data_IF_049510855984
#
_entry.id   IF_049510855984
#
_cell.length_a   1.000
_cell.length_b   1.000
_cell.length_c   1.000
_cell.angle_alpha   90.00
_cell.angle_beta   90.00
_cell.angle_gamma   90.00
#
_symmetry.space_group_name_H-M   'P 1'
#
loop_
_entity.id
_entity.type
_entity.pdbx_description
1 polymer ?
#
# COMPACT_ATOMS: atom_id res chain seq x y z
N UNK A 1 20.02 23.39 18.22
CA UNK A 1 18.47 23.33 17.04
C UNK A 1 19.39 23.29 15.70
N UNK A 2 19.48 22.26 14.58
CA UNK A 2 19.45 22.23 13.44
C UNK A 2 18.31 22.29 12.66
N UNK A 3 18.02 23.58 12.15
CA UNK A 3 16.63 23.57 11.18
C UNK A 3 17.49 23.08 9.64
N UNK A 4 16.88 21.21 10.13
CA UNK A 4 16.95 20.61 9.16
C UNK A 4 15.95 21.14 7.69
N UNK A 5 16.65 21.55 6.69
CA UNK A 5 15.95 22.87 5.74
C UNK A 5 15.28 21.34 4.93
N UNK A 6 14.35 21.89 4.52
CA UNK A 6 13.06 20.90 3.77
C UNK A 6 14.02 20.69 2.50
N UNK A 7 13.66 18.85 2.75
CA UNK A 7 14.61 18.19 1.96
C UNK A 7 14.12 18.36 0.69
N UNK A 8 12.43 17.91 0.18
CA UNK A 8 11.72 18.28 -0.71
C UNK A 8 10.68 19.62 -0.91
N UNK A 9 11.36 20.64 -0.88
CA UNK A 9 10.61 22.35 -1.10
C UNK A 9 9.47 22.76 -2.22
N UNK A 10 9.84 21.76 -3.18
CA UNK A 10 9.60 21.85 -4.67
C UNK A 10 7.95 21.14 -5.10
N UNK A 11 6.93 21.82 -5.36
CA UNK A 11 5.70 20.91 -5.68
C UNK A 11 5.80 20.88 -6.93
N UNK A 12 5.63 19.31 -7.46
CA UNK A 12 5.87 18.56 -9.03
C UNK A 12 4.61 19.10 -9.14
N UNK A 13 4.11 19.88 -10.23
CA UNK A 13 3.16 20.70 -10.79
C UNK A 13 2.08 19.35 -11.23
N UNK A 14 2.80 18.44 -12.36
CA UNK A 14 1.83 17.09 -13.08
C UNK A 14 1.60 16.45 -11.62
N UNK A 15 1.97 16.48 -9.92
CA UNK A 15 2.01 15.48 -9.46
C UNK A 15 0.40 16.42 -8.82
N UNK A 16 0.26 17.63 -8.91
CA UNK A 16 -0.23 18.06 -7.65
C UNK A 16 -1.62 18.39 -8.23
N UNK A 17 -1.61 18.39 -9.77
CA UNK A 17 -2.75 19.01 -10.85
C UNK A 17 -3.43 18.02 -11.59
N UNK A 18 -2.97 16.75 -11.86
CA UNK A 18 -3.26 15.66 -12.68
C UNK A 18 -4.68 15.48 -11.59
N UNK A 19 -5.86 15.07 -11.99
CA UNK A 19 -6.95 14.62 -11.83
C UNK A 19 -7.02 13.22 -11.56
N UNK A 20 -6.07 12.26 -12.61
CA UNK A 20 -6.15 11.00 -13.08
C UNK A 20 -5.09 10.26 -11.99
N UNK A 21 -4.10 10.69 -11.01
CA UNK A 21 -3.77 10.22 -9.82
C UNK A 21 -3.95 9.35 -9.17
N UNK A 22 -3.62 8.05 -8.73
CA UNK A 22 -4.21 7.00 -8.46
C UNK A 22 -3.15 6.34 -7.75
N UNK A 23 -3.50 6.37 -6.01
CA UNK A 23 -2.80 5.10 -5.33
C UNK A 23 -3.04 3.83 -5.50
N UNK A 24 -2.63 3.41 -6.71
CA UNK A 24 -2.45 2.15 -7.52
C UNK A 24 -3.19 0.84 -6.28
N UNK A 25 -1.90 0.18 -6.16
CA UNK A 25 -1.80 -0.84 -5.70
C UNK A 25 -0.66 -1.22 -4.65
N UNK A 26 -0.91 -2.15 -3.72
CA UNK A 26 0.15 -2.62 -2.74
C UNK A 26 0.63 -4.01 -3.45
N UNK A 27 1.81 -3.92 -3.34
CA UNK A 27 2.33 -5.19 -4.07
C UNK A 27 3.40 -6.02 -2.77
N UNK A 28 2.54 -6.76 -2.25
CA UNK A 28 3.22 -8.56 -1.68
C UNK A 28 4.03 -9.33 -2.75
N UNK A 29 5.25 -9.99 -1.71
CA UNK A 29 6.00 -11.23 -2.48
C UNK A 29 4.56 -12.08 -1.26
N UNK A 30 4.29 -13.07 -2.38
CA UNK A 30 3.89 -14.18 -1.88
C UNK A 30 4.63 -15.23 -2.03
N UNK A 31 4.95 -16.65 -0.86
CA UNK A 31 5.43 -17.53 -0.80
C UNK A 31 4.81 -18.62 -2.14
N UNK A 32 3.22 -19.01 -2.23
CA UNK A 32 2.17 -19.31 -2.77
C UNK A 32 1.18 -18.85 -3.03
N UNK A 33 0.89 -18.24 -4.64
CA UNK A 33 0.23 -17.26 -4.96
C UNK A 33 -1.39 -18.45 -5.08
N UNK A 34 -1.22 -19.78 -5.03
CA UNK A 34 -1.83 -20.30 -4.97
C UNK A 34 -2.82 -20.51 -3.82
N UNK A 35 -2.27 -20.87 -2.80
CA UNK A 35 -2.92 -20.36 -1.45
C UNK A 35 -3.27 -18.89 -0.81
N UNK A 36 -2.93 -17.91 -1.41
CA UNK A 36 -2.90 -16.45 -0.90
C UNK A 36 -3.82 -15.90 -1.67
N UNK A 37 -4.36 -16.59 -3.11
CA UNK A 37 -5.19 -15.83 -3.93
C UNK A 37 -6.63 -16.71 -3.51
N UNK A 38 -6.36 -17.79 -3.25
CA UNK A 38 -7.54 -18.61 -2.37
C UNK A 38 -8.27 -18.20 -1.20
N UNK A 39 -6.99 -17.44 -0.28
CA UNK A 39 -7.28 -17.11 0.74
C UNK A 39 -7.69 -15.79 1.01
N UNK A 40 -7.30 -14.61 -0.13
CA UNK A 40 -8.10 -13.54 -0.28
C UNK A 40 -9.75 -13.38 -0.81
N UNK A 41 -9.64 -14.43 -1.94
CA UNK A 41 -10.89 -14.86 -2.58
C UNK A 41 -12.13 -15.48 -1.82
N UNK A 42 -11.88 -16.02 -0.80
CA UNK A 42 -12.57 -17.32 0.00
C UNK A 42 -12.82 -16.52 0.76
N UNK A 43 -12.31 -15.54 1.74
CA UNK A 43 -12.30 -15.68 3.29
C UNK A 43 -13.02 -14.13 2.84
N UNK A 44 -12.10 -13.29 2.14
CA UNK A 44 -12.24 -11.69 2.31
C UNK A 44 -13.48 -11.22 0.80
N UNK A 45 -13.20 -12.29 0.00
CA UNK A 45 -14.50 -11.87 -1.01
C UNK A 45 -13.69 -11.19 -2.15
N UNK A 46 -12.80 -11.02 -2.25
CA UNK A 46 -11.79 -10.45 -3.38
C UNK A 46 -11.71 -11.14 -4.58
N UNK A 47 -11.93 -10.53 -6.12
CA UNK A 47 -11.87 -11.13 -7.30
C UNK A 47 -10.40 -10.69 -8.00
N UNK A 48 -9.78 -12.09 -8.18
CA UNK A 48 -8.86 -12.11 -9.38
C UNK A 48 -8.93 -11.69 -10.50
N UNK A 49 -8.59 -9.97 -10.64
CA UNK A 49 -8.63 -9.22 -12.15
C UNK A 49 -8.02 -9.86 -13.23
N UNK A 50 -6.78 -9.78 -12.58
CA UNK A 50 -5.39 -10.40 -13.81
C UNK A 50 -4.73 -11.01 -13.37
N UNK A 51 -3.60 -11.74 -13.96
CA UNK A 51 -2.73 -12.65 -13.80
C UNK A 51 -1.31 -12.14 -15.23
N UNK A 52 -0.33 -12.09 -14.76
CA UNK A 52 0.83 -11.89 -15.39
C UNK A 52 1.67 -12.57 -15.58
N UNK A 53 2.77 -13.28 -16.20
CA UNK A 53 3.47 -14.14 -16.29
C UNK A 53 4.89 -13.98 -16.84
N UNK A 54 6.03 -13.63 -16.38
CA UNK A 54 7.19 -12.97 -16.66
C UNK A 54 8.12 -14.94 -17.44
N UNK A 55 8.04 -15.17 -18.08
CA UNK A 55 8.98 -16.36 -18.18
C UNK A 55 9.97 -16.18 -17.90
N UNK A 56 10.66 -15.02 -18.47
CA UNK A 56 12.04 -14.60 -18.44
C UNK A 56 13.09 -14.60 -17.15
N UNK A 57 12.08 -13.91 -16.39
CA UNK A 57 12.40 -13.51 -15.07
C UNK A 57 11.75 -14.57 -13.91
N UNK A 58 11.10 -15.70 -14.47
CA UNK A 58 10.41 -16.56 -13.32
C UNK A 58 10.02 -16.10 -12.60
N UNK A 59 9.11 -14.98 -12.34
CA UNK A 59 7.77 -15.16 -12.08
C UNK A 59 6.92 -14.42 -12.14
N UNK A 60 5.54 -14.32 -11.59
CA UNK A 60 3.75 -13.85 -11.64
C UNK A 60 3.55 -12.89 -11.01
N UNK A 61 3.06 -11.76 -11.70
CA UNK A 61 1.98 -11.42 -10.94
C UNK A 61 0.54 -11.55 -11.27
N UNK A 62 -0.57 -11.35 -9.75
CA UNK A 62 -1.54 -11.69 -9.80
C UNK A 62 -1.95 -10.39 -9.13
N UNK A 63 -3.11 -9.97 -9.41
CA UNK A 63 -3.82 -8.53 -9.12
C UNK A 63 -4.90 -9.05 -8.73
N UNK A 64 -5.94 -8.66 -7.52
CA UNK A 64 -7.44 -8.70 -6.58
C UNK A 64 -7.59 -7.28 -6.11
N UNK A 65 -8.97 -7.09 -6.45
CA UNK A 65 -9.84 -6.21 -5.84
C UNK A 65 -11.00 -6.78 -5.20
N UNK A 66 -11.19 -5.78 -4.55
CA UNK A 66 -12.73 -6.09 -3.99
C UNK A 66 -14.16 -6.14 -4.94
N UNK A 67 -14.61 -6.66 -5.74
CA UNK A 67 -15.93 -6.67 -6.54
C UNK A 67 -15.96 -5.12 -6.97
N UNK A 68 -15.80 -5.07 -8.32
CA UNK A 68 -16.00 -3.64 -8.87
C UNK A 68 -16.94 -3.67 -9.83
N UNK A 69 -18.31 -2.83 -10.58
CA UNK A 69 -18.96 -3.04 -11.44
C UNK A 69 -18.13 -2.05 -12.32
N UNK A 70 -17.24 -1.27 -12.48
CA UNK A 70 -17.03 -0.49 -13.51
C UNK A 70 -15.63 -0.48 -13.59
N UNK A 71 -14.70 -1.30 -13.68
CA UNK A 71 -13.29 -1.33 -13.82
C UNK A 71 -12.90 -1.11 -15.51
N UNK A 72 -12.35 0.09 -16.20
CA UNK A 72 -12.28 0.11 -17.10
C UNK A 72 -11.03 -0.61 -18.15
N UNK A 73 -11.41 -0.81 -19.13
CA UNK A 73 -10.63 -2.33 -19.67
C UNK A 73 -9.68 -1.62 -21.07
N UNK A 74 -8.23 -2.09 -20.87
CA UNK A 74 -7.67 -1.98 -21.49
C UNK A 74 -7.38 -2.15 -23.01
N UNK A 75 -6.27 -1.49 -24.13
CA UNK A 75 -6.35 -1.84 -25.10
C UNK A 75 -7.10 -3.11 -25.93
N UNK A 76 -6.55 -4.32 -24.75
CA UNK A 76 -6.58 -5.73 -25.15
C UNK A 76 -8.32 -6.01 -25.01
N UNK A 77 -9.29 -5.04 -24.41
CA UNK A 77 -10.14 -5.52 -23.55
C UNK A 77 -10.17 -6.29 -22.52
N UNK A 78 -9.09 -6.00 -21.76
CA UNK A 78 -9.09 -6.62 -20.16
C UNK A 78 -9.00 -5.62 -19.24
N UNK A 79 -9.64 -6.15 -18.07
CA UNK A 79 -9.69 -5.13 -16.97
C UNK A 79 -8.31 -4.53 -17.04
N UNK A 80 -8.38 -2.83 -17.04
CA UNK A 80 -7.14 -2.29 -16.95
C UNK A 80 -6.93 -2.13 -14.96
N UNK A 81 -6.07 -3.17 -14.46
CA UNK A 81 -5.62 -2.89 -13.48
C UNK A 81 -5.30 -1.72 -12.55
N UNK A 82 -4.49 -1.03 -13.62
CA UNK A 82 -3.75 0.41 -13.28
C UNK A 82 -4.30 1.43 -13.09
N UNK A 83 -5.89 1.32 -13.63
CA UNK A 83 -6.85 2.32 -13.25
C UNK A 83 -7.89 1.80 -12.38
N UNK A 84 -7.70 1.46 -11.28
CA UNK A 84 -8.53 0.83 -10.44
C UNK A 84 -8.11 1.03 -9.23
N UNK A 85 -9.16 1.37 -8.83
CA UNK A 85 -8.63 2.22 -6.76
C UNK A 85 -8.50 0.82 -6.17
N UNK A 86 -8.17 1.10 -5.15
CA UNK A 86 -7.82 -0.48 -3.96
C UNK A 86 -7.41 -2.30 -4.56
N UNK A 87 -6.14 -1.78 -5.00
CA UNK A 87 -6.14 -3.40 -5.88
C UNK A 87 -4.56 -3.42 -4.87
N UNK A 88 -4.83 -5.34 -4.49
CA UNK A 88 -3.58 -5.79 -3.87
C UNK A 88 -2.85 -6.57 -5.00
N UNK A 89 -1.39 -6.47 -5.51
CA UNK A 89 -0.48 -7.26 -6.26
C UNK A 89 -0.05 -7.74 -5.28
N UNK A 90 0.33 -9.47 -6.03
CA UNK A 90 1.17 -9.93 -5.56
C UNK A 90 1.89 -10.69 -6.41
N UNK A 91 3.39 -10.35 -5.93
CA UNK A 91 3.95 -11.18 -6.53
C UNK A 91 4.41 -12.55 -5.99
N UNK A 92 4.58 -13.68 -7.28
CA UNK A 92 5.35 -14.95 -6.84
C UNK A 92 6.51 -14.88 -7.47
N UNK A 93 7.50 -15.31 -6.77
CA UNK A 93 8.73 -15.99 -7.61
C UNK A 93 8.90 -17.32 -7.54
N UNK A 94 8.56 -17.66 -9.24
CA UNK A 94 8.83 -19.39 -9.26
C UNK A 94 9.88 -19.89 -8.72
N UNK A 95 9.17 -21.10 -7.54
CA UNK A 95 9.49 -22.03 -6.76
C UNK A 95 9.78 -22.04 -5.68
N UNK A 96 9.27 -20.93 -5.39
CA UNK A 96 9.61 -20.33 -3.49
C UNK A 96 8.10 -21.24 -2.95
N UNK A 97 7.35 -21.67 -3.82
CA UNK A 97 6.31 -22.07 -3.35
C UNK A 97 6.48 -23.74 -2.82
N UNK A 98 7.42 -24.44 -3.47
CA UNK A 98 8.04 -25.28 -2.96
C UNK A 98 9.24 -25.76 -2.18
N UNK A 99 9.64 -24.18 -1.48
CA UNK A 99 10.98 -24.24 -0.99
C UNK A 99 10.64 -24.21 0.64
N UNK A 100 11.21 -25.38 1.68
CA UNK A 100 10.26 -25.15 2.66
C UNK A 100 11.26 -24.02 3.44
N UNK A 101 12.30 -23.79 2.82
CA UNK A 101 13.40 -22.13 4.08
C UNK A 101 13.11 -20.96 3.14
N UNK A 102 12.29 -21.26 2.39
CA UNK A 102 12.28 -19.62 2.05
C UNK A 102 10.49 -19.10 2.71
N UNK A 103 11.30 -18.12 3.27
CA UNK A 103 10.48 -17.17 4.45
C UNK A 103 10.15 -15.49 3.36
N UNK A 104 8.52 -15.25 3.53
CA UNK A 104 8.29 -14.13 3.62
C UNK A 104 9.02 -13.17 4.90
N UNK A 105 9.46 -12.00 4.77
CA UNK A 105 9.13 -11.03 5.44
C UNK A 105 7.88 -10.03 5.56
N UNK A 106 6.91 -9.82 6.74
CA UNK A 106 5.87 -9.46 7.47
C UNK A 106 6.16 -8.01 7.40
N UNK A 107 7.13 -7.85 7.96
CA UNK A 107 7.86 -6.22 8.25
C UNK A 107 7.68 -5.91 9.78
N UNK A 108 6.69 -6.79 10.49
CA UNK A 108 6.75 -6.64 11.67
C UNK A 108 7.15 -6.70 12.66
N UNK A 109 8.46 -7.87 12.35
CA UNK A 109 9.08 -8.58 13.47
C UNK A 109 10.81 -7.62 12.92
N UNK A 110 11.96 -7.62 14.30
CA UNK A 110 13.08 -7.48 14.53
C UNK A 110 13.77 -8.43 14.16
N UNK A 111 14.98 -8.46 13.27
CA UNK A 111 15.42 -7.12 12.76
C UNK A 111 14.83 -6.63 11.73
N UNK A 112 13.97 -6.71 10.71
CA UNK A 112 13.52 -6.01 9.52
C UNK A 112 12.06 -5.59 9.75
N UNK A 113 11.90 -4.62 10.65
CA UNK A 113 10.74 -4.07 10.63
C UNK A 113 10.31 -3.11 9.72
N UNK A 114 9.62 -2.63 9.03
CA UNK A 114 8.85 -1.38 8.03
C UNK A 114 7.70 -1.58 7.82
N UNK A 115 7.27 -2.59 6.54
CA UNK A 115 5.97 -2.46 6.39
C UNK A 115 5.20 -2.77 7.57
N UNK A 116 3.98 -2.42 7.70
CA UNK A 116 2.95 -2.32 8.75
C UNK A 116 1.88 -3.91 8.62
N UNK A 117 0.80 -3.29 7.53
CA UNK A 117 -0.32 -3.84 7.67
C UNK A 117 -1.03 -3.17 6.05
N UNK A 118 -1.56 -4.26 5.32
CA UNK A 118 -3.03 -3.84 4.44
C UNK A 118 -4.01 -3.68 5.40
N UNK A 119 -5.28 -2.97 4.92
CA UNK A 119 -6.35 -2.90 5.93
C UNK A 119 -7.67 -2.84 4.77
N UNK A 120 -8.62 -3.83 4.97
CA UNK A 120 -9.94 -3.84 4.76
C UNK A 120 -11.01 -2.82 5.66
N UNK A 121 -11.51 -2.07 5.14
CA UNK A 121 -12.98 -1.70 5.99
C UNK A 121 -13.97 -2.59 5.61
N UNK A 122 -14.90 -3.15 6.57
CA UNK A 122 -15.57 -3.62 6.27
C UNK A 122 -17.22 -2.96 6.78
N UNK A 123 -18.27 -3.38 6.61
CA UNK A 123 -19.32 -3.25 7.26
C UNK A 123 -19.99 -3.22 8.63
N UNK A 124 -19.06 -4.81 8.89
CA UNK A 124 -19.45 -5.69 10.33
C UNK A 124 -18.06 -6.07 10.58
N UNK A 125 -17.19 -5.55 11.78
CA UNK A 125 -16.28 -6.12 12.06
C UNK A 125 -16.73 -7.35 13.22
N UNK A 126 -17.15 -7.11 13.63
CA UNK A 126 -17.88 -8.61 14.85
C UNK A 126 -18.25 -9.60 14.08
N UNK A 127 -18.60 -9.44 13.03
CA UNK A 127 -19.10 -10.74 12.23
C UNK A 127 -18.50 -11.36 11.04
N UNK A 128 -17.94 -10.16 10.79
CA UNK A 128 -16.35 -10.33 9.71
C UNK A 128 -15.61 -11.40 10.35
N UNK A 129 -14.71 -10.86 11.84
CA UNK A 129 -14.33 -11.69 12.37
C UNK A 129 -14.57 -12.86 13.22
N UNK A 130 -16.01 -12.87 13.43
CA UNK A 130 -16.59 -14.41 13.95
C UNK A 130 -16.30 -15.20 12.77
N UNK A 131 -16.69 -14.80 10.90
CA UNK A 131 -16.63 -15.35 10.04
C UNK A 131 -15.58 -15.77 10.12
N UNK A 132 -14.15 -15.17 9.80
CA UNK A 132 -12.65 -15.34 9.94
C UNK A 132 -12.29 -16.28 10.76
N UNK A 133 -12.64 -16.19 11.98
CA UNK A 133 -12.38 -17.28 13.25
C UNK A 133 -13.19 -18.41 13.05
N UNK A 134 -14.58 -18.63 12.81
CA UNK A 134 -15.27 -19.83 11.85
C UNK A 134 -14.48 -20.96 11.17
N UNK A 135 -13.99 -20.08 10.02
CA UNK A 135 -12.87 -20.31 8.72
C UNK A 135 -11.63 -21.10 8.94
N UNK A 136 -11.14 -20.96 10.23
CA UNK A 136 -9.87 -21.13 10.50
C UNK A 136 -8.40 -19.76 10.30
N UNK A 137 -8.84 -18.60 10.05
CA UNK A 137 -8.02 -17.18 9.86
C UNK A 137 -7.75 -17.33 11.02
N UNK A 138 -6.24 -17.24 10.67
CA UNK A 138 -5.21 -16.72 12.33
C UNK A 138 -5.66 -14.94 12.55
N UNK A 139 -5.45 -15.00 13.99
CA UNK A 139 -5.20 -13.21 14.04
C UNK A 139 -4.20 -13.26 14.82
N UNK A 140 -3.22 -11.90 14.34
CA UNK A 140 -2.27 -11.56 15.70
C UNK A 140 -3.01 -10.44 16.85
N UNK A 141 -4.63 -10.07 16.65
CA UNK A 141 -5.06 -9.25 17.60
C UNK A 141 -6.50 -9.56 17.61
N UNK A 142 -7.20 -9.89 18.38
CA UNK A 142 -8.85 -10.27 18.30
C UNK A 142 -9.51 -8.35 18.90
N UNK A 143 -10.49 -8.16 18.72
CA UNK A 143 -11.70 -7.43 18.90
C UNK A 143 -11.68 -7.49 20.45
N UNK A 144 -11.45 -8.67 21.38
CA UNK A 144 -10.94 -9.24 22.12
C UNK A 144 -10.41 -8.47 23.12
N UNK A 145 -9.40 -8.68 22.58
CA UNK A 145 -7.82 -8.43 22.73
C UNK A 145 -7.30 -6.66 23.34
N UNK A 146 -6.21 -6.60 24.03
CA UNK A 146 -5.99 -5.22 23.89
C UNK A 146 -6.77 -4.28 24.27
N UNK A 147 -6.32 -3.13 24.77
CA UNK A 147 -7.07 -1.75 25.05
C UNK A 147 -8.33 -1.14 23.90
N UNK A 148 -7.69 -1.06 22.71
CA UNK A 148 -8.07 -1.12 21.34
C UNK A 148 -9.57 -2.07 21.04
N UNK A 149 -10.41 -1.70 21.15
CA UNK A 149 -11.48 -2.79 20.75
C UNK A 149 -12.79 -2.30 19.32
N UNK A 150 -11.75 -1.44 18.62
CA UNK A 150 -12.58 -0.58 17.44
C UNK A 150 -11.96 -1.48 16.28
N UNK A 151 -10.42 -2.51 16.16
CA UNK A 151 -9.73 -2.72 15.01
C UNK A 151 -9.50 -4.34 15.65
N UNK A 152 -9.12 -4.97 14.61
CA UNK A 152 -8.77 -6.23 14.60
C UNK A 152 -7.62 -6.70 13.40
N UNK A 153 -6.36 -7.83 13.66
CA UNK A 153 -5.66 -8.15 12.69
C UNK A 153 -5.69 -9.12 11.97
N UNK A 154 -6.06 -9.56 11.42
CA UNK A 154 -6.19 -10.96 10.60
C UNK A 154 -4.07 -11.37 10.33
N UNK A 155 -4.41 -12.13 9.78
CA UNK A 155 -3.15 -13.02 9.39
C UNK A 155 -3.21 -13.64 8.26
N UNK A 156 -2.77 -13.20 7.26
CA UNK A 156 -2.71 -14.05 5.74
C UNK A 156 -1.44 -15.04 6.10
N UNK A 157 -1.84 -15.90 4.41
CA UNK A 157 -0.80 -17.27 4.65
C UNK A 157 0.64 -16.94 5.01
N UNK A 158 1.44 -15.55 4.34
CA UNK A 158 2.36 -15.40 4.66
C UNK A 158 3.14 -14.71 5.72
N UNK A 159 1.52 -14.31 6.75
CA UNK A 159 1.84 -14.07 8.02
C UNK A 159 1.90 -12.26 7.58
N UNK A 160 1.19 -11.73 6.67
CA UNK A 160 1.28 -10.43 6.26
C UNK A 160 -0.21 -10.14 7.37
N UNK A 161 0.36 -8.90 8.11
CA UNK A 161 -1.37 -8.69 9.12
C UNK A 161 -2.10 -7.62 8.21
N UNK A 162 -3.58 -8.05 8.31
CA UNK A 162 -4.91 -7.38 7.66
C UNK A 162 -5.87 -6.68 8.77
N UNK A 163 -5.71 -5.52 8.89
CA UNK A 163 -6.31 -4.73 9.47
C UNK A 163 -7.52 -4.62 8.98
N UNK A 164 -8.36 -4.65 10.08
CA UNK A 164 -10.02 -4.92 9.84
C UNK A 164 -10.84 -3.86 10.98
N UNK A 165 -10.92 -3.04 10.24
CA UNK A 165 -11.92 -2.44 10.40
C UNK A 165 -13.70 -1.59 9.89
N UNK A 166 -14.40 -0.67 10.44
CA UNK A 166 -15.53 -0.23 10.39
C UNK A 166 -15.33 0.91 9.47
N UNK A 167 -16.28 1.12 8.33
CA UNK A 167 -16.27 2.50 7.24
C UNK A 167 -16.62 3.50 8.18
N UNK A 168 -17.50 3.88 9.32
CA UNK A 168 -17.20 4.51 10.17
C UNK A 168 -17.38 4.61 11.61
N UNK A 169 -16.96 5.61 12.41
CA UNK A 169 -16.99 5.07 13.99
C UNK A 169 -17.70 5.99 14.89
N UNK A 170 -17.87 5.55 16.05
CA UNK A 170 -19.13 6.23 16.21
C UNK A 170 -19.69 7.49 15.82
N UNK A 171 -20.50 7.85 15.78
CA UNK A 171 -20.87 9.33 15.70
C UNK A 171 -20.74 9.78 14.53
N UNK A 172 -20.50 8.76 13.41
CA UNK A 172 -20.23 9.66 11.97
C UNK A 172 -21.48 8.65 10.84
N UNK A 173 -21.82 9.87 9.86
CA UNK A 173 -23.24 9.48 8.66
C UNK A 173 -22.67 8.85 7.79
N UNK A 174 -21.68 7.47 7.89
CA UNK A 174 -20.90 7.04 6.67
C UNK A 174 -21.78 5.23 6.96
N UNK A 175 -21.90 5.27 5.93
CA UNK A 175 -23.13 3.81 5.31
C UNK A 175 -23.00 3.38 6.47
N UNK A 176 -24.64 3.28 7.24
CA UNK A 176 -24.74 2.17 8.43
C UNK A 176 -24.93 0.84 8.06
N UNK A 177 -25.06 0.39 6.24
CA UNK A 177 -25.47 -0.93 5.72
C UNK A 177 -24.22 -1.02 5.17
N UNK A 178 -24.53 -2.43 4.91
CA UNK A 178 -23.38 -3.25 4.30
C UNK A 178 -23.11 -2.81 2.35
N UNK A 179 -22.07 -1.77 2.06
CA UNK A 179 -21.72 -1.21 0.55
C UNK A 179 -20.08 -2.10 0.44
N UNK A 180 -20.30 -2.86 0.60
CA UNK A 180 -19.04 -3.96 0.43
C UNK A 180 -17.71 -3.38 0.48
N UNK A 181 -16.72 -5.03 1.07
CA UNK A 181 -15.32 -4.50 1.53
C UNK A 181 -14.80 -3.36 0.71
N UNK A 182 -13.81 -2.64 1.27
CA UNK A 182 -12.95 -1.85 0.84
C UNK A 182 -11.70 -1.85 0.93
N UNK A 183 -10.60 -2.33 0.27
CA UNK A 183 -9.36 -1.81 0.29
C UNK A 183 -8.44 -0.46 0.83
N UNK A 184 -8.69 -0.58 2.31
CA UNK A 184 -8.95 1.18 2.61
C UNK A 184 -7.37 1.37 2.36
N UNK A 185 -6.48 1.65 3.20
CA UNK A 185 -5.13 1.25 2.92
C UNK A 185 -3.92 0.61 3.13
N UNK A 186 -2.83 0.90 2.64
CA UNK A 186 -1.38 0.50 3.18
C UNK A 186 -0.37 1.12 4.05
N UNK A 187 -0.31 0.62 4.78
CA UNK A 187 0.23 1.15 6.51
C UNK A 187 1.63 0.91 6.30
N UNK A 188 2.99 1.85 6.34
CA UNK A 188 4.64 1.95 6.53
C UNK A 188 4.72 2.65 7.52
N UNK A 189 6.15 1.97 8.22
CA UNK A 189 6.52 2.72 8.89
C UNK A 189 7.60 3.88 8.55
N UNK A 190 7.56 5.00 8.93
CA UNK A 190 8.86 5.80 8.71
C UNK A 190 9.42 6.31 9.88
N UNK A 191 10.99 7.03 9.34
CA UNK A 191 11.44 7.41 10.38
C UNK A 191 11.32 8.91 10.67
N UNK A 192 11.28 9.69 10.00
CA UNK A 192 11.07 10.78 9.76
C UNK A 192 9.57 11.72 9.44
N UNK A 193 8.43 11.77 10.19
CA UNK A 193 7.49 12.63 9.27
C UNK A 193 7.54 13.81 8.35
N UNK A 194 8.75 14.85 9.02
CA UNK A 194 8.72 16.08 7.97
C UNK A 194 9.44 15.15 6.86
N UNK A 195 10.03 14.37 6.60
CA UNK A 195 10.68 14.49 5.24
C UNK A 195 9.53 13.24 4.71
N UNK A 196 9.26 12.75 5.32
CA UNK A 196 7.99 11.79 4.29
C UNK A 196 6.90 12.45 3.70
N UNK A 197 6.19 13.42 4.60
CA UNK A 197 5.01 14.25 4.53
C UNK A 197 5.46 15.37 3.45
N UNK A 198 6.58 15.82 3.15
CA UNK A 198 7.50 16.56 2.22
C UNK A 198 7.27 15.69 1.01
N UNK A 199 8.01 14.50 0.68
CA UNK A 199 7.99 13.76 -0.56
C UNK A 199 6.40 13.61 -0.99
N UNK A 200 6.15 13.19 0.25
CA UNK A 200 4.35 12.75 -0.33
C UNK A 200 3.50 13.64 -1.13
N UNK A 201 3.67 14.94 0.01
CA UNK A 201 2.91 16.25 -0.24
C UNK A 201 3.54 16.40 -2.06
N UNK A 202 4.40 16.96 -1.80
CA UNK A 202 5.11 17.84 -2.53
C UNK A 202 6.14 16.69 -4.25
N UNK A 203 6.50 15.71 -3.70
CA UNK A 203 6.93 15.35 -5.02
C UNK A 203 5.84 14.39 -5.21
N UNK A 204 4.91 14.01 -5.21
CA UNK A 204 3.87 12.46 -5.37
C UNK A 204 2.47 13.32 -5.05
N UNK A 205 2.35 14.77 -4.87
CA UNK A 205 0.97 15.00 -4.81
C UNK A 205 -0.27 14.63 -3.75
N UNK A 206 -0.28 14.06 -2.90
CA UNK A 206 -1.14 13.61 -1.75
C UNK A 206 -1.09 14.93 -1.06
N UNK A 207 -2.37 14.44 -0.60
CA UNK A 207 -3.38 15.15 0.53
C UNK A 207 -3.13 14.52 2.01
N UNK A 208 -2.59 15.47 2.83
CA UNK A 208 -2.73 14.99 4.36
C UNK A 208 -4.23 14.59 4.55
N UNK A 209 -4.58 13.59 4.99
CA UNK A 209 -6.26 13.32 4.69
C UNK A 209 -6.58 13.56 6.55
N UNK A 210 -5.70 12.82 7.20
CA UNK A 210 -6.19 12.87 8.87
C UNK A 210 -4.30 12.76 9.36
N UNK A 211 -4.64 13.33 10.70
CA UNK A 211 -3.55 12.74 11.93
C UNK A 211 -4.12 12.82 13.23
N UNK A 212 -3.44 11.07 13.70
CA UNK A 212 -4.34 10.62 14.29
C UNK A 212 -2.81 10.94 15.45
N UNK A 213 -2.57 11.43 16.75
CA UNK A 213 -1.69 11.28 17.67
C UNK A 213 -1.79 10.70 18.75
N UNK A 214 -1.25 9.24 19.33
CA UNK A 214 -1.36 8.26 20.05
C UNK A 214 -0.12 8.48 21.25
N UNK A 215 -0.46 9.70 22.15
CA UNK A 215 0.65 10.08 22.82
C UNK A 215 1.33 8.87 23.91
N UNK A 216 0.28 8.64 24.51
CA UNK A 216 0.32 7.49 25.54
C UNK A 216 1.12 6.12 24.97
N UNK A 217 1.36 6.01 23.46
CA UNK A 217 1.80 5.03 22.95
C UNK A 217 3.02 5.70 21.91
N UNK A 218 3.37 6.63 22.19
CA UNK A 218 4.47 7.51 21.81
C UNK A 218 4.36 7.06 19.93
N UNK A 219 3.51 7.11 19.53
CA UNK A 219 3.05 6.97 18.04
C UNK A 219 2.71 7.96 17.62
N UNK A 220 2.54 8.12 16.11
CA UNK A 220 1.72 9.46 15.37
C UNK A 220 1.62 8.90 14.17
N UNK A 221 -0.06 8.72 13.11
CA UNK A 221 -0.24 7.95 11.98
C UNK A 221 -1.04 9.36 11.45
N UNK A 222 -0.03 9.36 10.30
CA UNK A 222 -0.82 10.32 8.85
C UNK A 222 -1.29 9.47 7.49
N UNK A 223 -2.11 10.02 7.18
CA UNK A 223 -3.39 9.49 6.65
C UNK A 223 -2.95 10.31 5.45
N UNK A 224 -2.59 9.61 3.91
CA UNK A 224 -2.50 10.78 2.80
C UNK A 224 -3.28 9.85 1.68
N UNK A 225 -3.61 10.29 0.57
CA UNK A 225 -3.97 10.24 -0.33
C UNK A 225 -4.94 10.78 -1.79
N UNK A 226 -5.19 10.69 -2.88
CA UNK A 226 -5.14 12.24 -4.03
C UNK A 226 -6.46 12.84 -3.24
N UNK A 227 -7.50 12.36 -2.29
CA UNK A 227 -8.46 13.25 -2.15
C UNK A 227 -9.40 12.01 -0.85
N UNK A 228 -10.48 12.55 -0.40
CA UNK A 228 -11.31 11.60 0.13
C UNK A 228 -12.60 12.21 -0.29
N UNK A 229 -13.61 11.29 -0.95
CA UNK A 229 -15.14 11.89 -1.85
C UNK A 229 -15.61 12.48 -1.03
N UNK A 230 -16.52 13.96 -1.42
CA UNK A 230 -17.49 14.97 -0.17
C UNK A 230 -18.34 13.38 0.79
N UNK A 231 -18.61 12.37 0.40
CA UNK A 231 -19.57 11.99 1.01
C UNK A 231 -19.08 10.48 1.59
N UNK A 232 -17.53 10.14 1.75
CA UNK A 232 -17.22 9.60 2.32
C UNK A 232 -15.98 9.97 3.66
N UNK A 233 -15.67 8.78 4.29
CA UNK A 233 -14.53 9.13 5.65
C UNK A 233 -13.25 8.61 4.73
N UNK A 234 -12.06 9.22 5.58
CA UNK A 234 -10.89 8.48 5.24
C UNK A 234 -10.95 6.56 5.34
N UNK A 235 -11.97 6.45 6.70
CA UNK A 235 -12.07 5.12 6.91
C UNK A 235 -13.40 3.89 5.93
N UNK A 236 -13.43 5.05 4.67
CA UNK A 236 -14.36 4.72 3.94
C UNK A 236 -13.97 4.79 2.53
N UNK A 237 -12.89 5.18 2.10
CA UNK A 237 -12.25 5.30 0.95
C UNK A 237 -11.57 3.86 0.54
N UNK A 238 -11.11 3.81 -0.36
CA UNK A 238 -9.85 3.31 -1.03
C UNK A 238 -8.60 3.74 -1.03
N UNK A 239 -7.24 3.03 -1.34
CA UNK A 239 -6.34 4.03 -1.63
C UNK A 239 -5.76 4.90 -0.71
N UNK A 240 -5.56 4.54 0.44
CA UNK A 240 -4.73 5.55 1.41
C UNK A 240 -3.36 4.61 2.06
N UNK A 241 -2.29 6.02 2.19
CA UNK A 241 -1.44 5.26 2.60
C UNK A 241 -1.23 6.12 3.82
N UNK A 242 -1.02 4.84 4.96
CA UNK A 242 -1.04 5.34 6.14
C UNK A 242 0.41 5.70 6.51
N UNK A 243 1.17 6.43 7.15
CA UNK A 243 2.54 6.71 7.51
C UNK A 243 2.71 6.34 9.22
N UNK A 244 3.16 5.81 9.78
CA UNK A 244 3.36 5.35 11.15
C UNK A 244 4.89 5.60 11.71
N UNK A 245 4.74 7.21 12.62
CA UNK A 245 5.67 7.59 13.05
C UNK A 245 6.09 7.14 14.38
N UNK A 246 7.16 6.25 14.85
CA UNK A 246 7.09 6.01 16.63
C UNK A 246 8.23 7.05 17.21
N UNK A 247 8.00 7.64 17.55
CA UNK A 247 8.44 9.04 17.82
C UNK A 247 9.99 8.81 18.27
N UNK A 248 10.93 9.52 18.21
CA UNK A 248 12.27 9.61 18.57
C UNK A 248 13.10 8.72 17.16
N UNK A 249 12.34 8.55 16.41
CA UNK A 249 13.12 7.40 15.18
C UNK A 249 14.03 8.13 14.37
N UNK A 250 13.41 9.72 14.16
CA UNK A 250 13.68 10.64 13.45
C UNK A 250 15.63 11.23 13.62
N UNK A 251 15.46 11.09 14.84
CA UNK A 251 16.31 11.40 16.27
C UNK A 251 18.10 10.59 16.35
N UNK A 252 17.99 9.17 15.58
CA UNK A 252 19.10 8.31 15.74
C UNK A 252 19.07 8.18 14.51
N UNK A 253 20.06 8.82 13.98
CA UNK A 253 21.19 8.66 13.07
C UNK A 253 21.20 6.87 12.13
N UNK A 254 21.15 6.46 13.32
CA UNK A 254 21.83 4.64 12.95
C UNK A 254 20.64 4.14 12.92
N UNK A 255 19.15 4.42 13.46
CA UNK A 255 17.41 3.70 12.96
C UNK A 255 17.13 3.87 11.51
N UNK A 256 16.70 2.53 10.82
CA UNK A 256 16.15 2.75 9.81
C UNK A 256 15.29 1.65 9.97
N UNK A 257 13.99 1.47 8.84
CA UNK A 257 13.23 0.07 8.85
C UNK A 257 13.77 -0.22 7.38
N UNK A 258 13.54 -1.54 7.43
CA UNK A 258 13.08 -2.57 6.33
C UNK A 258 12.57 -1.84 4.76
N UNK A 259 13.29 -1.95 4.12
CA UNK A 259 12.72 -1.51 3.10
C UNK A 259 11.47 -2.22 2.30
N UNK A 260 11.55 -3.79 2.63
CA UNK A 260 11.01 -4.84 2.30
C UNK A 260 11.37 -5.40 0.92
N UNK A 261 12.48 -4.90 0.19
CA UNK A 261 13.00 -5.33 -0.86
C UNK A 261 14.23 -5.76 -1.09
N UNK A 262 14.79 -5.08 0.27
CA UNK A 262 15.80 -6.01 1.03
C UNK A 262 16.08 -7.09 1.65
N UNK A 263 17.13 -8.34 1.55
CA UNK A 263 16.88 -9.46 1.95
C UNK A 263 16.52 -9.23 3.87
N UNK A 264 15.89 -10.52 4.33
CA UNK A 264 14.83 -11.22 3.33
C UNK A 264 13.81 -10.30 2.91
N UNK A 265 13.16 -10.46 1.71
CA UNK A 265 12.25 -9.98 1.20
C UNK A 265 10.85 -10.42 1.86
N UNK A 266 9.78 -9.05 1.09
CA UNK A 266 8.14 -9.22 1.39
C UNK A 266 7.67 -8.33 0.67
N UNK A 267 7.20 -7.56 1.38
CA UNK A 267 6.46 -6.04 0.83
C UNK A 267 7.42 -5.07 -0.05
N UNK A 268 6.47 -5.32 -1.61
CA UNK A 268 7.03 -4.72 -2.74
C UNK A 268 7.21 -2.87 -3.03
N UNK A 269 6.24 -2.59 -2.83
CA UNK A 269 5.63 -1.47 -3.41
C UNK A 269 4.39 -1.08 -3.17
N UNK A 270 3.75 0.29 -2.70
CA UNK A 270 3.18 1.02 -3.50
C UNK A 270 3.37 1.47 -5.20
N UNK A 271 2.01 1.81 -5.45
CA UNK A 271 2.19 2.46 -6.80
C UNK A 271 1.13 3.60 -6.93
N UNK A 272 1.67 3.89 -7.98
CA UNK A 272 1.49 5.58 -8.14
C UNK A 272 0.69 5.31 -9.91
N UNK A 273 -0.07 5.73 -10.28
CA UNK A 273 -0.86 5.40 -11.84
C UNK A 273 -1.72 6.58 -12.21
N UNK A 274 -1.24 7.10 -13.56
CA UNK A 274 -1.73 8.33 -14.26
C UNK A 274 -1.86 8.12 -15.24
N UNK A 275 -2.58 9.40 -16.17
CA UNK A 275 -2.87 9.01 -17.88
C UNK A 275 -1.18 9.06 -18.35
N UNK A 276 -0.40 9.91 -18.04
CA UNK A 276 0.57 10.32 -18.04
C UNK A 276 1.98 10.11 -17.50
N UNK A 277 2.48 9.02 -16.86
CA UNK A 277 3.56 8.73 -16.18
C UNK A 277 4.61 9.12 -16.45
N UNK A 278 5.13 9.72 -17.90
CA UNK A 278 6.30 10.07 -18.33
C UNK A 278 6.43 10.95 -17.69
N UNK A 279 5.48 12.10 -18.20
CA UNK A 279 5.58 13.42 -17.96
C UNK A 279 6.07 13.78 -16.53
N UNK A 280 4.88 13.39 -15.36
CA UNK A 280 5.55 13.23 -13.90
C UNK A 280 6.58 12.84 -13.76
N UNK A 281 6.99 11.72 -14.40
CA UNK A 281 8.49 11.07 -14.06
C UNK A 281 9.34 12.64 -14.25
N UNK A 282 9.56 12.73 -15.41
CA UNK A 282 10.11 14.32 -16.32
C UNK A 282 10.43 15.04 -15.48
N UNK A 283 9.18 15.38 -15.09
CA UNK A 283 9.80 16.78 -13.64
C UNK A 283 9.76 16.35 -12.74
N UNK A 284 9.67 15.16 -11.69
CA UNK A 284 10.09 15.20 -10.75
C UNK A 284 11.89 14.96 -11.08
N UNK A 285 12.29 14.51 -12.09
CA UNK A 285 13.73 14.35 -12.27
C UNK A 285 14.58 15.65 -12.31
N UNK A 286 13.63 16.57 -13.28
CA UNK A 286 14.29 18.02 -13.81
C UNK A 286 13.92 18.89 -12.44
N UNK A 287 13.26 18.32 -10.95
CA UNK A 287 12.99 19.63 -10.32
C UNK A 287 14.17 18.90 -9.07
N UNK A 288 14.32 17.71 -8.96
CA UNK A 288 14.42 17.07 -7.16
C UNK A 288 15.94 16.29 -7.77
N UNK A 289 16.25 15.79 -9.36
CA UNK A 289 17.79 15.72 -9.77
C UNK A 289 18.20 14.22 -8.82
N UNK A 290 18.91 14.07 -8.05
CA UNK A 290 19.64 13.10 -7.47
C UNK A 290 19.19 13.25 -5.98
N UNK A 291 18.12 14.28 -5.55
CA UNK A 291 17.26 14.30 -4.55
C UNK A 291 15.99 13.05 -4.21
N UNK A 292 16.06 12.57 -5.49
CA UNK A 292 15.58 11.73 -5.63
C UNK A 292 16.15 10.24 -6.12
N UNK A 293 16.11 8.93 -5.43
CA UNK A 293 16.98 7.99 -5.73
C UNK A 293 15.77 6.71 -6.82
N UNK A 294 16.36 6.60 -8.14
CA UNK A 294 15.66 5.77 -8.64
C UNK A 294 16.38 4.01 -8.59
N UNK A 295 15.18 3.34 -9.12
CA UNK A 295 15.94 2.06 -9.65
C UNK A 295 15.94 1.75 -11.32
N UNK A 296 14.43 1.56 -11.42
CA UNK A 296 14.76 1.87 -13.07
C UNK A 296 13.97 3.60 -13.23
N UNK A 297 14.86 4.27 -13.90
CA UNK A 297 13.67 5.75 -14.45
C UNK A 297 12.54 5.34 -15.50
N UNK A 298 11.80 5.96 -15.94
CA UNK A 298 10.97 6.21 -16.87
C UNK A 298 11.84 5.21 -18.27
N UNK A 299 11.23 4.40 -18.90
CA UNK A 299 11.73 3.86 -19.94
C UNK A 299 13.21 3.03 -20.39
N UNK A 300 13.49 3.30 -18.48
CA UNK A 300 14.91 2.30 -18.73
C UNK A 300 14.82 1.13 -17.73
N UNK A 301 15.26 0.23 -18.60
CA UNK A 301 14.99 -1.27 -18.47
C UNK A 301 14.56 -1.61 -19.69
N UNK A 302 14.53 -3.17 -19.10
CA UNK A 302 13.66 -4.19 -19.71
C UNK A 302 12.21 -4.11 -19.90
N UNK A 303 11.42 -3.61 -18.75
CA UNK A 303 10.13 -3.52 -18.96
C UNK A 303 10.02 -1.55 -19.41
N UNK A 304 9.14 -1.18 -20.65
CA UNK A 304 9.15 -0.36 -20.91
C UNK A 304 7.84 0.52 -20.43
N UNK A 305 7.58 1.90 -20.18
CA UNK A 305 6.88 2.87 -19.51
C UNK A 305 6.29 2.53 -18.15
N UNK A 306 7.46 2.26 -17.04
CA UNK A 306 7.69 1.84 -15.70
C UNK A 306 8.92 2.75 -15.18
N UNK A 307 8.76 3.61 -14.05
CA UNK A 307 9.71 3.71 -13.12
C UNK A 307 9.43 3.45 -11.76
N UNK A 308 10.44 3.39 -10.66
CA UNK A 308 10.16 2.93 -9.70
C UNK A 308 11.63 4.55 -8.84
N UNK A 309 10.90 5.05 -8.12
CA UNK A 309 11.89 5.97 -7.34
C UNK A 309 11.63 5.25 -5.76
N UNK A 310 12.31 6.11 -4.95
CA UNK A 310 12.73 5.50 -3.72
C UNK A 310 12.06 6.91 -2.56
N UNK A 311 11.37 6.57 -1.81
CA UNK A 311 11.15 7.37 -0.97
C UNK A 311 12.01 8.09 0.66
N UNK A 312 11.83 8.67 1.65
CA UNK A 312 13.13 8.47 2.46
C UNK A 312 13.83 7.98 3.28
N UNK A 313 12.73 7.02 3.41
CA UNK A 313 12.94 5.63 4.17
C UNK A 313 13.55 4.38 3.40
N UNK A 314 13.61 4.49 1.53
CA UNK A 314 13.39 3.42 0.90
C UNK A 314 12.50 2.71 0.57
N UNK A 315 11.70 2.90 1.04
CA UNK A 315 10.36 2.15 0.26
C UNK A 315 10.41 2.84 -1.19
N UNK A 316 10.15 1.34 -2.06
CA UNK A 316 10.30 1.78 -3.13
C UNK A 316 8.76 1.73 -3.96
N UNK A 317 8.33 2.95 -5.07
CA UNK A 317 7.17 3.39 -5.33
C UNK A 317 7.38 3.35 -6.65
N UNK A 318 6.02 2.79 -7.24
CA UNK A 318 6.12 1.65 -9.02
C UNK A 318 5.44 3.47 -9.55
N UNK A 319 5.16 3.91 -10.64
CA UNK A 319 5.08 4.88 -11.12
C UNK A 319 4.90 4.25 -12.86
N UNK A 320 3.49 4.18 -13.25
CA UNK A 320 3.04 3.36 -14.47
C UNK A 320 1.72 4.36 -15.33
N UNK A 321 1.37 4.20 -16.60
CA UNK A 321 0.20 4.83 -17.01
C UNK A 321 -0.75 3.54 -16.94
N UNK A 322 -1.89 4.48 -16.92
CA UNK A 322 -3.03 3.87 -17.28
C UNK A 322 -3.38 2.95 -18.70
N UNK A 323 -3.51 1.91 -18.49
CA UNK A 323 -3.96 1.04 -19.75
C UNK A 323 -2.21 0.63 -20.09
N UNK A 324 -1.49 0.52 -19.11
CA UNK A 324 -0.31 -0.29 -19.19
C UNK A 324 -0.64 -2.07 -19.94
N UNK A 325 0.31 -2.24 -20.81
CA UNK A 325 -0.11 -4.16 -20.72
C UNK A 325 0.87 -4.09 -20.70
N UNK A 326 1.48 -4.62 -19.33
CA UNK A 326 2.82 -5.09 -19.26
C UNK A 326 2.78 -6.93 -19.50
#
# INVERSE_FOLDING_TARGET
MSTDSTRYPIQIEKASNDPTLLLNHTCLRVKDPARTVKFYTEHFGMKLLSRKDFEEAKFSLYFLSFPKDDIPKNKNGEPDVFSAHGVLELTHNWGTEKNPDYKINNGNEEPHRGFGHICFSVSDINKTCEELESQGVKFKKRLSEGRQKDIAFALDPDGYWIELITYSREGQEYPKGSVGNKFNHTMIRIKNPTRSLEFYQNVLGMKLLRTSEHESAKFTLYFLGYGVPKTDSVFSCESVLELTHNWGTENDPNFHYHNGNSEPQGYGHICISCDDAGALCKEIEAKYGDKIQWSPKFNQGRMKNIAFLKDPDGYSIEVVPHGLIA
#
